data_IF_021907662356
#
_entry.id   IF_021907662356
#
_cell.length_a   1.000
_cell.length_b   1.000
_cell.length_c   1.000
_cell.angle_alpha   90.00
_cell.angle_beta   90.00
_cell.angle_gamma   90.00
#
_symmetry.space_group_name_H-M   'P 1'
#
loop_
_entity.id
_entity.type
_entity.pdbx_description
1 polymer ?
#
# COMPACT_ATOMS: atom_id res chain seq x y z
N UNK A 1 -0.60 8.03 2.89
CA UNK A 1 0.02 6.91 2.14
C UNK A 1 1.59 7.10 1.43
N UNK A 2 2.19 6.36 2.17
CA UNK A 2 3.74 6.35 2.86
C UNK A 2 4.23 5.08 1.65
N UNK A 3 4.12 4.33 1.02
CA UNK A 3 4.86 3.54 0.30
C UNK A 3 4.49 4.01 -1.37
N UNK A 4 3.10 4.13 -1.82
CA UNK A 4 2.99 4.91 -2.61
C UNK A 4 3.72 5.79 -3.38
N UNK A 5 3.99 6.73 -2.81
CA UNK A 5 4.97 7.70 -2.54
C UNK A 5 6.51 7.61 -3.23
N UNK A 6 7.07 6.42 -2.46
CA UNK A 6 8.23 5.97 -2.55
C UNK A 6 8.48 4.90 -4.19
N UNK A 7 7.31 4.64 -4.25
CA UNK A 7 7.33 3.54 -5.54
C UNK A 7 7.10 4.45 -7.11
N UNK A 8 6.25 5.48 -6.36
CA UNK A 8 6.40 6.73 -7.74
C UNK A 8 7.48 7.01 -7.68
N UNK A 9 8.22 7.05 -6.95
CA UNK A 9 9.49 8.40 -7.47
C UNK A 9 10.71 7.02 -7.63
N UNK A 10 10.64 5.81 -7.34
CA UNK A 10 11.36 4.29 -7.93
C UNK A 10 11.06 4.29 -9.17
N UNK A 11 10.01 4.77 -9.40
CA UNK A 11 9.38 4.40 -11.51
C UNK A 11 10.03 5.78 -11.46
N UNK A 12 10.04 7.28 -11.57
CA UNK A 12 10.50 7.68 -12.34
C UNK A 12 11.56 7.85 -12.38
N UNK A 13 12.88 7.69 -11.13
CA UNK A 13 14.25 7.26 -11.17
C UNK A 13 14.37 6.45 -12.29
N UNK A 14 14.05 5.12 -12.23
CA UNK A 14 13.84 4.35 -13.29
C UNK A 14 13.11 4.05 -14.17
N UNK A 15 13.29 4.64 -15.79
CA UNK A 15 12.68 4.59 -17.11
C UNK A 15 12.16 3.23 -17.16
N UNK A 16 12.66 2.05 -16.76
CA UNK A 16 11.74 0.45 -16.85
C UNK A 16 12.40 0.01 -15.41
N UNK A 17 11.64 -0.33 -14.25
CA UNK A 17 11.91 -1.27 -13.44
C UNK A 17 12.15 -2.83 -14.11
N UNK A 18 13.73 -2.90 -13.63
CA UNK A 18 13.37 -4.53 -14.59
C UNK A 18 12.66 -5.35 -12.84
N UNK A 19 11.59 -5.67 -13.02
CA UNK A 19 11.13 -6.30 -11.91
C UNK A 19 10.72 -7.86 -12.25
N UNK A 20 10.61 -8.83 -11.54
CA UNK A 20 9.87 -10.10 -11.88
C UNK A 20 8.34 -9.92 -11.78
N UNK A 21 7.55 -10.65 -12.22
CA UNK A 21 5.87 -10.46 -12.04
C UNK A 21 5.56 -10.18 -10.66
N UNK A 22 6.15 -11.45 -9.86
CA UNK A 22 5.96 -11.14 -8.38
C UNK A 22 6.28 -10.06 -7.47
N UNK A 23 7.49 -9.45 -8.07
CA UNK A 23 8.03 -8.10 -7.58
C UNK A 23 7.10 -6.81 -7.89
N UNK A 24 6.29 -7.05 -9.62
CA UNK A 24 5.57 -6.10 -9.99
C UNK A 24 4.13 -5.88 -8.96
N UNK A 25 3.30 -7.48 -8.85
CA UNK A 25 2.46 -7.62 -8.43
C UNK A 25 2.00 -7.27 -6.79
N UNK A 26 3.65 -7.08 -6.42
CA UNK A 26 3.67 -7.11 -4.88
C UNK A 26 3.57 -6.03 -4.87
N UNK A 27 4.02 -4.78 -5.39
CA UNK A 27 4.37 -3.39 -5.55
C UNK A 27 2.56 -2.63 -6.02
N UNK A 28 2.13 -3.89 -7.02
CA UNK A 28 0.82 -2.90 -7.48
C UNK A 28 -0.25 -3.41 -6.05
N UNK A 29 -0.19 -4.72 -5.31
CA UNK A 29 -1.12 -5.14 -3.97
C UNK A 29 -0.71 -3.69 -3.01
N UNK A 30 0.76 -3.25 -2.64
CA UNK A 30 1.02 -2.46 -2.05
C UNK A 30 -0.13 -0.83 -2.22
N UNK A 31 -0.18 -0.38 -3.34
CA UNK A 31 -0.59 0.63 -3.95
C UNK A 31 -2.18 1.07 -3.85
N UNK A 32 -2.91 -0.43 -4.38
CA UNK A 32 -4.04 -0.81 -4.18
C UNK A 32 -4.51 -1.35 -2.29
N UNK A 33 -3.66 -1.62 -1.57
CA UNK A 33 -4.29 -1.46 -0.15
C UNK A 33 -4.14 0.05 0.43
N UNK A 34 -3.19 0.42 0.18
CA UNK A 34 -3.26 2.13 0.37
C UNK A 34 -4.09 2.79 0.04
N UNK A 35 -4.83 3.12 -1.43
CA UNK A 35 -5.51 3.26 -1.61
C UNK A 35 -6.84 3.12 -1.17
N UNK A 36 -7.08 2.18 -1.22
CA UNK A 36 -7.95 1.68 -0.33
C UNK A 36 -8.51 2.17 1.01
N UNK A 37 -7.21 1.87 1.97
CA UNK A 37 -7.05 2.44 3.06
C UNK A 37 -7.65 4.07 2.93
N UNK A 38 -7.02 4.82 2.36
CA UNK A 38 -7.01 6.04 2.03
C UNK A 38 -8.85 7.16 1.71
N UNK A 39 -9.32 5.97 0.53
CA UNK A 39 -10.67 6.20 0.53
C UNK A 39 -11.05 5.70 1.43
N UNK A 40 -10.81 4.68 1.98
CA UNK A 40 -12.07 4.57 3.30
C UNK A 40 -12.07 5.87 4.58
N UNK A 41 -10.71 6.02 4.95
CA UNK A 41 -10.68 7.19 5.95
C UNK A 41 -11.14 8.34 5.56
N UNK A 42 -11.36 8.97 3.87
CA UNK A 42 -11.93 10.00 3.45
C UNK A 42 -13.50 9.96 3.00
N UNK A 43 -13.99 8.59 3.70
CA UNK A 43 -15.25 8.21 3.27
C UNK A 43 -15.74 8.49 4.54
N UNK A 44 -15.23 8.05 5.82
CA UNK A 44 -15.39 8.01 7.45
C UNK A 44 -15.34 9.41 7.86
N UNK A 45 -14.53 10.20 7.52
CA UNK A 45 -14.21 11.67 7.39
C UNK A 45 -15.69 12.14 7.03
N UNK A 46 -16.34 11.80 5.65
CA UNK A 46 -17.01 12.67 5.41
C UNK A 46 -18.75 11.87 5.75
N UNK A 47 -18.47 10.46 6.68
CA UNK A 47 -20.10 10.23 7.31
C UNK A 47 -20.36 11.15 8.33
N UNK A 48 -21.34 11.44 8.68
CA UNK A 48 -22.36 11.64 9.40
C UNK A 48 -22.98 11.33 10.76
N UNK A 49 -23.16 9.37 9.75
CA UNK A 49 -24.07 8.43 10.45
C UNK A 49 -23.02 7.69 11.48
N UNK A 50 -22.81 8.05 12.26
CA UNK A 50 -22.43 7.10 13.81
C UNK A 50 -22.00 5.97 13.89
N UNK A 51 -23.27 5.41 13.41
CA UNK A 51 -23.68 4.04 13.59
C UNK A 51 -22.63 3.52 11.94
N UNK A 52 -22.16 4.22 11.21
CA UNK A 52 -21.64 3.22 10.16
C UNK A 52 -20.21 3.59 10.63
N UNK A 53 -19.59 4.80 11.65
CA UNK A 53 -17.77 4.64 11.44
C UNK A 53 -17.32 3.46 11.86
N UNK A 54 -17.99 2.86 12.72
CA UNK A 54 -17.37 1.42 12.80
C UNK A 54 -17.14 0.58 12.11
N UNK A 55 -17.97 0.49 11.11
CA UNK A 55 -17.90 -0.80 9.90
C UNK A 55 -16.65 -0.03 9.21
N UNK A 56 -16.56 1.23 8.78
CA UNK A 56 -15.26 1.67 8.09
C UNK A 56 -13.90 1.46 9.13
N UNK A 57 -14.20 1.55 10.18
CA UNK A 57 -12.83 1.41 11.40
C UNK A 57 -12.06 -0.62 10.81
N UNK A 58 -13.26 -1.14 11.26
CA UNK A 58 -13.17 -2.05 10.66
C UNK A 58 -12.39 -2.99 9.54
N UNK A 59 -13.08 -2.32 8.07
CA UNK A 59 -12.36 -2.46 7.17
C UNK A 59 -11.05 -1.67 6.90
N UNK A 60 -10.73 -0.66 7.00
CA UNK A 60 -9.20 0.07 7.46
C UNK A 60 -8.67 -0.64 8.30
N UNK A 61 -8.77 -1.60 9.21
CA UNK A 61 -7.76 -2.23 10.13
C UNK A 61 -7.89 -3.45 9.15
N UNK A 62 -8.61 -4.10 8.60
CA UNK A 62 -8.49 -5.25 7.52
C UNK A 62 -7.81 -5.24 6.81
N UNK A 63 -7.56 -3.93 6.29
CA UNK A 63 -6.51 -3.82 4.77
C UNK A 63 -5.23 -2.91 5.11
N UNK A 64 -5.08 -2.81 6.49
CA UNK A 64 -3.87 -2.38 7.24
C UNK A 64 -3.13 -3.92 7.71
N UNK A 65 -3.79 -4.64 8.26
CA UNK A 65 -3.04 -5.85 8.33
C UNK A 65 -3.07 -6.68 7.31
N UNK A 66 -3.50 -6.82 6.02
CA UNK A 66 -3.00 -7.26 5.20
C UNK A 66 -1.73 -6.00 4.39
N UNK A 67 -1.95 -4.66 4.76
CA UNK A 67 -0.55 -4.08 4.46
C UNK A 67 0.42 -4.38 5.02
N UNK A 68 0.36 -4.39 6.48
CA UNK A 68 1.45 -4.96 7.09
C UNK A 68 2.06 -6.62 6.87
N UNK A 69 0.86 -7.38 6.79
CA UNK A 69 1.75 -8.77 6.34
C UNK A 69 2.52 -9.08 5.27
N UNK A 70 2.09 -7.86 4.02
CA UNK A 70 2.68 -7.78 2.84
C UNK A 70 4.42 -6.97 2.74
N UNK A 71 4.15 -6.04 3.46
CA UNK A 71 4.89 -5.46 3.96
C UNK A 71 6.17 -5.78 4.79
N UNK A 72 6.05 -6.77 5.82
CA UNK A 72 6.20 -7.14 7.19
C UNK A 72 6.70 -5.84 7.63
N UNK A 73 6.02 -4.68 7.75
CA UNK A 73 6.08 -3.76 8.45
C UNK A 73 7.33 -3.18 8.28
N UNK A 74 7.80 -3.02 7.51
CA UNK A 74 9.61 -2.41 7.23
C UNK A 74 9.22 -1.17 6.39
N UNK A 75 9.94 -0.68 6.07
CA UNK A 75 10.45 1.01 5.65
C UNK A 75 9.91 0.77 4.31
N UNK A 76 9.23 1.97 3.61
CA UNK A 76 9.44 2.08 2.45
C UNK A 76 10.58 1.31 1.43
N UNK A 77 11.82 2.00 2.22
CA UNK A 77 12.73 2.04 1.06
C UNK A 77 13.82 0.76 1.31
N UNK A 78 13.30 0.09 2.41
CA UNK A 78 13.67 -1.28 2.98
C UNK A 78 13.18 -2.21 2.17
N UNK A 79 11.66 -2.39 2.18
CA UNK A 79 10.89 -2.78 0.90
C UNK A 79 11.05 -2.87 -0.34
N UNK A 80 11.35 -1.43 -0.71
CA UNK A 80 11.51 -1.50 -1.95
C UNK A 80 12.79 -2.28 -2.61
N UNK A 81 14.06 -1.93 -1.56
CA UNK A 81 15.02 -2.89 -1.77
C UNK A 81 14.90 -4.65 -1.82
N UNK A 82 13.97 -4.71 -0.86
CA UNK A 82 14.11 -6.03 -1.28
C UNK A 82 13.61 -6.72 -2.08
N UNK A 83 12.58 -5.77 -2.45
CA UNK A 83 11.29 -6.51 -3.96
C UNK A 83 12.15 -6.51 -4.91
N UNK A 84 13.60 -5.45 -5.31
CA UNK A 84 14.37 -5.13 -6.29
C UNK A 84 15.15 -6.42 -6.22
N UNK A 85 15.53 -6.88 -5.12
CA UNK A 85 16.79 -8.07 -4.93
C UNK A 85 16.13 -9.25 -5.25
N UNK A 86 14.44 -9.51 -5.08
CA UNK A 86 14.19 -10.57 -5.36
C UNK A 86 13.29 -10.90 -6.66
N UNK A 87 13.94 -9.62 -7.87
CA UNK A 87 13.44 -9.80 -9.18
C UNK A 87 15.20 -9.50 -9.78
N UNK A 88 15.69 -9.43 -9.31
CA UNK A 88 17.48 -9.86 -10.27
C UNK A 88 17.83 -11.19 -9.84
#
# INVERSE_FOLDING_TARGET
MKYTGHISKLIQNNSALNLSNQALGTLMNIIYLEGAISSLENVRAKNKYAGTKNKYDVWIKNYSDKLDKITQKQTPDRLINMIAKIGS
#
